data_IF_124177787711
#
_entry.id   IF_124177787711
#
_cell.length_a   1.000
_cell.length_b   1.000
_cell.length_c   1.000
_cell.angle_alpha   90.00
_cell.angle_beta   90.00
_cell.angle_gamma   90.00
#
_symmetry.space_group_name_H-M   'P 1'
#
loop_
_entity.id
_entity.type
_entity.pdbx_description
1 polymer ?
#
# COMPACT_ATOMS: atom_id res chain seq x y z
N UNK A 1 -22.43 -11.13 -13.55
CA UNK A 1 -23.29 -10.00 -13.35
C UNK A 1 -23.01 -8.75 -12.06
N UNK A 2 -23.51 -9.96 -11.27
CA UNK A 2 -23.08 -9.24 -9.29
C UNK A 2 -21.70 -7.90 -8.92
N UNK A 3 -20.78 -8.44 -9.88
CA UNK A 3 -19.19 -7.62 -9.77
C UNK A 3 -19.32 -6.11 -10.84
N UNK A 4 -20.33 -5.96 -11.36
CA UNK A 4 -20.54 -4.90 -12.16
C UNK A 4 -21.31 -3.86 -11.23
N UNK A 5 -22.47 -3.91 -10.38
CA UNK A 5 -23.19 -3.10 -9.74
C UNK A 5 -22.26 -2.63 -8.93
N UNK A 6 -21.39 -3.78 -7.87
CA UNK A 6 -20.37 -2.70 -7.22
C UNK A 6 -19.39 -1.84 -7.52
N UNK A 7 -19.17 -1.52 -8.69
CA UNK A 7 -18.13 -0.83 -9.68
C UNK A 7 -18.71 0.44 -9.55
N UNK A 8 -20.37 0.63 -10.03
CA UNK A 8 -20.82 1.65 -9.97
C UNK A 8 -21.55 2.36 -8.63
N UNK A 9 -21.66 1.42 -7.77
CA UNK A 9 -21.41 2.34 -6.35
C UNK A 9 -20.50 2.91 -5.70
N UNK A 10 -19.45 2.13 -5.98
CA UNK A 10 -17.98 2.74 -5.76
C UNK A 10 -17.98 3.45 -6.43
N UNK A 11 -18.23 4.04 -7.36
CA UNK A 11 -17.79 5.29 -8.23
C UNK A 11 -18.71 6.42 -7.67
N UNK A 12 -19.78 6.00 -7.58
CA UNK A 12 -21.25 6.98 -7.06
C UNK A 12 -20.78 7.74 -5.77
N UNK A 13 -20.33 6.88 -4.65
CA UNK A 13 -20.02 7.32 -3.32
C UNK A 13 -18.52 7.99 -3.35
N UNK A 14 -17.68 7.26 -4.53
CA UNK A 14 -16.20 8.53 -4.67
C UNK A 14 -16.83 9.90 -5.06
N UNK A 15 -17.46 9.59 -5.95
CA UNK A 15 -18.24 11.18 -6.67
C UNK A 15 -18.51 12.14 -5.84
N UNK A 16 -19.89 11.56 -5.29
CA UNK A 16 -20.46 11.99 -3.82
C UNK A 16 -19.75 12.62 -2.14
N UNK A 17 -18.64 11.77 -2.14
CA UNK A 17 -17.37 12.26 -1.53
C UNK A 17 -16.35 13.24 -1.82
N UNK A 18 -16.06 13.12 -3.45
CA UNK A 18 -15.64 14.34 -4.13
C UNK A 18 -16.02 15.32 -4.24
N UNK A 19 -17.52 15.24 -4.26
CA UNK A 19 -18.38 16.55 -4.63
C UNK A 19 -18.36 17.57 -2.78
N UNK A 20 -18.40 16.11 -1.99
CA UNK A 20 -18.88 17.17 -0.50
C UNK A 20 -17.13 17.25 0.10
N UNK A 21 -16.24 16.69 -0.42
CA UNK A 21 -14.74 17.41 -0.15
C UNK A 21 -14.48 18.51 -0.65
N UNK A 22 -15.42 19.12 -2.09
CA UNK A 22 -14.91 20.39 -3.06
C UNK A 22 -16.29 21.24 -2.26
N UNK A 23 -17.09 20.85 -1.71
CA UNK A 23 -18.01 21.58 -1.22
C UNK A 23 -17.43 22.42 0.13
N UNK A 24 -16.94 23.85 -0.46
CA UNK A 24 -16.36 24.95 0.31
C UNK A 24 -14.84 25.29 0.14
N UNK A 25 -14.55 24.56 -1.06
CA UNK A 25 -13.11 24.68 -0.97
C UNK A 25 -12.65 26.05 -2.23
N UNK A 26 -12.28 27.27 -1.85
CA UNK A 26 -12.43 27.96 -2.77
C UNK A 26 -10.87 27.85 -3.79
N UNK A 27 -11.23 27.18 -4.88
CA UNK A 27 -10.51 26.66 -5.94
C UNK A 27 -9.22 27.67 -6.22
N UNK A 28 -9.18 29.02 -6.26
CA UNK A 28 -8.70 30.36 -6.83
C UNK A 28 -7.73 29.84 -5.35
N UNK A 29 -8.04 30.24 -4.58
CA UNK A 29 -6.82 30.15 -3.15
C UNK A 29 -6.27 28.98 -3.07
N UNK A 30 -6.54 27.65 -3.21
CA UNK A 30 -6.15 26.49 -3.65
C UNK A 30 -4.78 26.45 -4.66
N UNK A 31 -5.05 27.25 -5.66
CA UNK A 31 -4.11 27.87 -6.85
C UNK A 31 -2.72 28.98 -5.87
N UNK A 32 -3.14 29.70 -5.41
CA UNK A 32 -2.51 30.80 -4.55
C UNK A 32 -1.38 30.65 -3.52
N UNK A 33 -2.42 29.16 -2.68
CA UNK A 33 -1.52 28.19 -1.96
C UNK A 33 -0.74 27.28 -2.32
N UNK A 34 -0.57 26.55 -3.71
CA UNK A 34 0.19 25.70 -4.42
C UNK A 34 0.96 26.46 -5.39
N UNK A 35 0.88 28.10 -5.56
CA UNK A 35 2.12 28.92 -6.07
C UNK A 35 3.14 29.00 -4.71
N UNK A 36 2.36 29.45 -3.67
CA UNK A 36 3.30 29.87 -2.53
C UNK A 36 3.96 28.46 -1.64
N UNK A 37 4.14 27.45 -2.45
CA UNK A 37 4.20 26.12 -1.72
C UNK A 37 5.79 26.09 -1.73
N UNK A 38 6.42 25.62 -0.93
CA UNK A 38 8.15 25.41 -0.82
C UNK A 38 8.03 23.89 -1.59
N UNK A 39 8.14 23.89 -2.92
CA UNK A 39 8.61 22.71 -3.49
C UNK A 39 10.01 22.35 -2.94
N UNK A 40 10.86 22.97 -2.09
CA UNK A 40 12.29 22.33 -1.72
C UNK A 40 11.98 21.15 -1.05
N UNK A 41 10.53 20.89 0.01
CA UNK A 41 10.35 19.77 0.55
C UNK A 41 9.98 18.32 -0.21
N UNK A 42 9.71 18.16 -1.52
CA UNK A 42 9.63 17.75 -2.28
C UNK A 42 10.96 16.57 -3.13
N UNK A 43 11.82 16.99 -2.03
CA UNK A 43 13.33 16.48 -2.57
C UNK A 43 13.76 15.36 -1.42
N UNK A 44 13.16 16.17 -0.53
CA UNK A 44 13.16 15.04 0.71
C UNK A 44 12.34 13.64 0.93
N UNK A 45 11.63 14.61 0.21
CA UNK A 45 9.98 13.45 0.00
C UNK A 45 10.69 12.02 -1.07
N UNK A 46 10.88 13.09 -2.16
CA UNK A 46 11.38 11.74 -3.61
C UNK A 46 12.56 10.70 -3.06
N UNK A 47 13.53 11.51 -2.18
CA UNK A 47 14.36 10.78 -1.45
C UNK A 47 13.62 9.71 -0.49
N UNK A 48 13.05 9.96 0.10
CA UNK A 48 12.03 8.91 1.04
C UNK A 48 11.66 7.96 0.36
N UNK A 49 10.94 8.32 -0.62
CA UNK A 49 10.41 7.06 -1.47
C UNK A 49 11.57 6.17 -2.48
N UNK A 50 12.37 6.68 -2.79
CA UNK A 50 13.37 5.88 -3.28
C UNK A 50 13.99 5.24 -2.59
N UNK A 51 14.41 5.21 -1.25
CA UNK A 51 15.00 4.65 -0.31
C UNK A 51 13.83 3.83 0.43
N UNK A 52 12.50 3.76 0.38
CA UNK A 52 11.24 2.92 0.43
C UNK A 52 11.51 2.04 -0.34
N UNK A 53 11.32 2.42 -1.52
CA UNK A 53 11.00 1.06 -2.41
C UNK A 53 12.32 0.12 -2.66
N UNK A 54 13.82 1.17 -2.59
CA UNK A 54 14.98 0.16 -2.56
C UNK A 54 14.83 -0.88 -1.37
N UNK A 55 14.68 -0.61 -0.02
CA UNK A 55 14.22 -1.01 1.07
C UNK A 55 13.72 -2.18 1.07
N UNK A 56 12.17 -1.87 0.30
CA UNK A 56 11.09 -2.74 0.33
C UNK A 56 12.02 -3.84 -0.85
N UNK A 57 12.49 -3.56 -1.77
CA UNK A 57 13.08 -4.71 -2.73
C UNK A 57 13.91 -5.30 -2.20
N UNK A 58 14.84 -4.98 -1.54
CA UNK A 58 16.35 -6.07 -0.30
C UNK A 58 15.62 -6.78 0.28
N UNK A 59 14.23 -6.50 1.34
CA UNK A 59 13.75 -7.54 2.01
C UNK A 59 13.21 -7.86 0.92
N UNK A 60 12.19 -8.07 -0.20
CA UNK A 60 11.72 -9.34 -1.04
C UNK A 60 12.60 -10.09 -1.92
N UNK A 61 14.18 -9.35 -1.78
CA UNK A 61 15.08 -10.30 -2.25
C UNK A 61 15.68 -11.19 -1.26
N UNK A 62 15.69 -10.89 0.06
CA UNK A 62 15.82 -11.94 1.37
C UNK A 62 14.96 -13.14 1.36
N UNK A 63 13.19 -12.32 0.75
CA UNK A 63 12.62 -13.76 1.31
C UNK A 63 12.85 -14.57 -0.09
N UNK A 64 13.35 -14.17 -1.27
CA UNK A 64 13.02 -15.06 -2.49
C UNK A 64 14.54 -15.80 -2.98
N UNK A 65 15.36 -14.99 -1.49
CA UNK A 65 16.51 -15.93 -1.71
C UNK A 65 18.07 -15.04 -2.92
N UNK A 66 19.07 -16.05 -2.84
CA UNK A 66 20.08 -15.26 -3.37
C UNK A 66 20.31 -15.53 -5.11
N UNK A 67 19.33 -16.25 -5.18
CA UNK A 67 19.14 -16.92 -6.45
C UNK A 67 18.56 -15.69 -7.64
N UNK A 68 17.58 -14.58 -6.65
CA UNK A 68 17.20 -13.57 -7.59
C UNK A 68 18.31 -12.49 -7.63
N UNK A 69 18.77 -11.33 -8.70
CA UNK A 69 19.63 -10.48 -8.60
C UNK A 69 18.77 -8.82 -7.72
N UNK A 70 19.36 -7.90 -6.87
CA UNK A 70 18.67 -7.18 -6.46
C UNK A 70 18.25 -6.17 -7.45
N UNK A 71 18.88 -5.80 -8.44
CA UNK A 71 18.39 -4.87 -9.30
C UNK A 71 17.10 -5.56 -10.31
N UNK A 72 17.34 -6.79 -10.44
CA UNK A 72 15.71 -7.27 -10.94
C UNK A 72 14.82 -7.20 -9.79
N UNK A 73 14.56 -7.60 -8.95
CA UNK A 73 13.92 -7.43 -7.91
C UNK A 73 13.06 -6.08 -7.87
N UNK A 74 14.66 -5.12 -8.25
CA UNK A 74 13.95 -3.61 -7.66
C UNK A 74 13.27 -3.27 -8.98
N UNK A 75 13.46 -3.42 -9.81
CA UNK A 75 12.42 -3.19 -11.49
C UNK A 75 11.30 -3.77 -11.45
N UNK A 76 10.83 -5.08 -10.63
CA UNK A 76 9.80 -6.04 -10.72
C UNK A 76 8.57 -5.32 -9.46
N UNK A 77 9.74 -5.11 -8.54
CA UNK A 77 8.45 -4.14 -7.36
C UNK A 77 8.04 -2.64 -8.23
N UNK A 78 9.21 -2.11 -8.57
CA UNK A 78 8.40 -0.90 -8.92
C UNK A 78 7.35 -1.36 -10.45
N UNK A 79 7.26 -2.04 -11.37
CA UNK A 79 6.36 -2.61 -12.04
C UNK A 79 5.16 -3.03 -11.08
N UNK A 80 4.80 -3.84 -10.19
CA UNK A 80 4.00 -4.06 -9.16
C UNK A 80 3.20 -3.02 -9.06
N UNK A 81 4.26 -1.90 -8.42
CA UNK A 81 3.96 -0.43 -7.96
C UNK A 81 2.91 0.11 -8.76
N UNK A 82 3.11 0.20 -10.00
CA UNK A 82 2.71 1.04 -10.74
C UNK A 82 1.74 0.20 -11.00
N UNK A 83 1.46 -1.19 -11.82
CA UNK A 83 0.33 -1.79 -11.62
C UNK A 83 -0.98 -1.65 -10.64
N UNK A 84 -0.21 -1.81 -9.14
CA UNK A 84 -1.34 -1.27 -8.15
C UNK A 84 -1.88 0.19 -8.19
N UNK A 85 -1.24 1.13 -9.05
CA UNK A 85 -1.61 2.20 -9.03
C UNK A 85 -2.28 2.84 -9.93
N UNK A 86 -2.58 1.47 -11.08
CA UNK A 86 -3.14 1.79 -12.46
C UNK A 86 -4.61 1.06 -12.40
N UNK A 87 -3.97 -0.35 -11.62
CA UNK A 87 -5.44 -1.34 -11.88
C UNK A 87 -5.92 -1.47 -10.61
N UNK A 88 -7.43 -1.25 -10.87
CA UNK A 88 -7.91 -1.56 -9.39
C UNK A 88 -7.89 -2.61 -8.91
N UNK A 89 -8.44 -3.36 -7.58
CA UNK A 89 -7.85 -4.04 -6.69
C UNK A 89 -6.34 -4.58 -6.13
N UNK A 90 -5.86 -3.20 -6.37
CA UNK A 90 -4.43 -3.68 -5.54
C UNK A 90 -3.40 -4.97 -6.27
N UNK A 91 -3.53 -5.29 -7.82
CA UNK A 91 -3.63 -6.01 -8.07
C UNK A 91 -1.98 -6.31 -8.94
N UNK A 92 -1.18 -5.19 -8.12
CA UNK A 92 0.43 -5.09 -8.13
C UNK A 92 1.13 -6.62 -7.86
N UNK A 93 1.31 -7.02 -6.21
CA UNK A 93 0.88 -7.73 -5.56
C UNK A 93 1.19 -9.23 -5.98
N UNK A 94 0.27 -9.81 -6.81
CA UNK A 94 0.09 -10.45 -7.89
C UNK A 94 1.11 -10.80 -9.12
N UNK A 95 1.20 -9.37 -10.03
CA UNK A 95 1.43 -9.17 -10.89
C UNK A 95 3.67 -9.12 -10.54
N UNK A 96 3.95 -8.52 -9.52
CA UNK A 96 4.97 -8.51 -9.00
C UNK A 96 5.57 -10.54 -8.99
N UNK A 97 4.71 -10.78 -8.28
CA UNK A 97 5.43 -12.54 -8.33
C UNK A 97 5.15 -13.27 -9.70
N UNK A 98 4.39 -13.03 -10.47
CA UNK A 98 3.92 -13.34 -12.09
C UNK A 98 5.22 -12.95 -12.60
N UNK A 99 5.89 -11.69 -12.43
CA UNK A 99 6.77 -11.45 -13.56
C UNK A 99 8.12 -11.76 -13.15
N UNK A 100 8.44 -12.02 -11.53
CA UNK A 100 9.38 -13.10 -11.37
C UNK A 100 9.61 -14.47 -11.68
N UNK A 101 8.31 -14.51 -11.48
CA UNK A 101 8.41 -15.99 -12.13
C UNK A 101 8.49 -16.46 -13.77
N UNK A 102 8.56 -15.40 -14.54
CA UNK A 102 8.67 -15.69 -15.74
C UNK A 102 10.06 -15.59 -15.95
N UNK A 103 10.85 -15.33 -15.23
CA UNK A 103 12.18 -14.90 -15.25
C UNK A 103 13.02 -16.70 -14.66
N UNK A 104 12.36 -17.46 -14.56
CA UNK A 104 13.41 -18.75 -14.45
C UNK A 104 13.82 -18.90 -13.72
N UNK A 105 14.01 -18.05 -12.62
CA UNK A 105 15.22 -18.03 -11.52
C UNK A 105 14.26 -18.86 -10.11
N UNK A 106 12.65 -18.57 -9.96
CA UNK A 106 12.11 -18.68 -8.79
C UNK A 106 10.41 -19.15 -9.49
N UNK A 107 9.93 -20.32 -9.34
CA UNK A 107 8.62 -20.48 -9.65
C UNK A 107 7.39 -19.15 -9.22
N UNK A 108 6.24 -19.22 -10.06
CA UNK A 108 5.44 -18.06 -10.08
C UNK A 108 5.21 -17.98 -8.46
N UNK A 109 4.58 -19.39 -8.23
CA UNK A 109 3.80 -19.96 -6.80
C UNK A 109 4.47 -19.61 -5.89
N UNK A 110 5.88 -20.04 -5.82
CA UNK A 110 7.07 -19.69 -4.77
C UNK A 110 7.34 -18.12 -4.49
N UNK A 111 7.23 -17.30 -5.52
CA UNK A 111 7.12 -16.01 -5.25
C UNK A 111 5.62 -15.51 -4.63
N UNK A 112 4.86 -15.97 -5.13
CA UNK A 112 3.00 -15.52 -4.36
C UNK A 112 3.41 -15.81 -3.21
N UNK A 113 3.47 -17.11 -2.89
CA UNK A 113 4.23 -17.44 -1.38
C UNK A 113 4.33 -16.26 -0.33
N UNK A 114 5.68 -16.16 -1.10
CA UNK A 114 6.78 -14.59 -0.42
C UNK A 114 6.03 -13.63 -0.30
N UNK A 115 5.20 -13.18 -1.23
CA UNK A 115 4.09 -11.83 -1.35
C UNK A 115 3.57 -12.16 -0.03
N UNK A 116 2.55 -13.45 0.25
CA UNK A 116 1.46 -13.72 1.57
C UNK A 116 2.38 -13.70 2.68
N UNK A 117 3.32 -14.29 2.81
CA UNK A 117 4.30 -14.14 3.84
C UNK A 117 4.41 -12.73 4.11
N UNK A 118 5.24 -11.76 3.42
CA UNK A 118 5.36 -10.58 3.74
C UNK A 118 4.37 -9.51 3.69
N UNK A 119 2.61 -10.10 3.10
CA UNK A 119 1.60 -9.48 3.76
C UNK A 119 1.46 -9.62 5.15
N UNK A 120 1.14 -10.83 5.58
CA UNK A 120 1.14 -11.64 7.06
C UNK A 120 2.05 -10.72 7.88
N UNK A 121 3.28 -10.92 7.82
CA UNK A 121 4.57 -9.84 8.35
C UNK A 121 4.01 -8.43 8.35
N UNK A 122 3.51 -7.84 7.64
CA UNK A 122 3.14 -5.97 7.91
C UNK A 122 2.48 -6.07 8.70
N UNK A 123 0.93 -6.88 8.32
CA UNK A 123 -0.39 -6.69 9.22
C UNK A 123 0.37 -7.20 10.95
N UNK A 124 1.31 -7.91 11.06
CA UNK A 124 1.45 -8.61 12.65
C UNK A 124 2.56 -7.34 13.05
N UNK A 125 3.23 -6.51 11.99
CA UNK A 125 4.16 -5.55 12.45
C UNK A 125 2.72 -4.10 12.90
N UNK A 126 2.17 -4.26 11.77
CA UNK A 126 1.31 -2.93 12.41
C UNK A 126 0.71 -3.03 13.36
N UNK A 127 -0.24 -4.18 13.65
CA UNK A 127 -1.06 -4.89 15.27
C UNK A 127 0.18 -4.25 16.18
N UNK A 128 1.43 -4.82 16.20
CA UNK A 128 2.45 -4.90 17.08
C UNK A 128 3.40 -3.35 17.48
N UNK A 129 2.81 -2.73 16.77
CA UNK A 129 3.32 -1.19 16.78
C UNK A 129 2.24 -0.29 16.99
N UNK A 130 0.72 -0.37 16.80
CA UNK A 130 -0.46 -0.16 17.17
C UNK A 130 -0.29 -0.58 18.79
N UNK A 131 0.16 -1.92 19.02
CA UNK A 131 -0.47 -2.37 20.76
C UNK A 131 0.94 -1.96 21.67
N UNK A 132 2.03 -1.33 21.24
CA UNK A 132 3.12 -0.94 21.60
C UNK A 132 3.20 0.65 21.82
N UNK A 133 2.64 1.23 20.69
CA UNK A 133 2.29 2.72 21.00
C UNK A 133 0.46 3.13 21.80
N UNK A 134 -0.38 2.30 21.93
CA UNK A 134 -1.25 2.37 22.56
C UNK A 134 -0.85 2.97 23.87
N UNK A 135 -0.32 2.25 24.77
CA UNK A 135 -0.20 2.74 25.85
C UNK A 135 0.02 4.42 26.38
N UNK A 136 1.11 4.79 25.40
CA UNK A 136 1.50 6.09 25.35
C UNK A 136 0.42 7.34 24.81
N UNK A 137 -0.83 7.08 24.36
CA UNK A 137 -1.48 7.74 23.48
C UNK A 137 -2.71 8.02 24.73
N UNK A 138 -2.68 9.14 25.57
CA UNK A 138 -3.87 9.16 26.43
C UNK A 138 -5.41 9.12 25.89
N UNK A 139 -6.29 8.42 25.71
CA UNK A 139 -7.29 8.27 25.29
C UNK A 139 -7.58 6.66 23.97
N UNK A 140 -6.99 6.13 24.34
CA UNK A 140 -6.39 5.02 22.95
C UNK A 140 -7.39 3.88 23.52
N UNK A 141 -7.67 3.47 24.63
CA UNK A 141 -8.83 2.34 25.09
C UNK A 141 -9.51 2.10 24.22
N UNK A 142 -10.72 3.36 23.90
CA UNK A 142 -11.73 3.00 22.71
C UNK A 142 -11.27 2.77 21.23
N UNK A 143 -9.94 3.04 20.86
CA UNK A 143 -9.60 2.60 19.83
C UNK A 143 -9.01 1.39 19.66
N UNK A 144 -8.05 0.82 20.89
CA UNK A 144 -7.91 -0.40 20.82
C UNK A 144 -9.37 -1.67 21.12
N UNK A 145 -10.13 -1.23 21.16
CA UNK A 145 -11.76 -1.82 21.70
C UNK A 145 -12.13 -1.93 20.55
N UNK A 146 -12.30 -0.96 19.74
CA UNK A 146 -12.90 -1.29 18.02
C UNK A 146 -11.57 -2.08 17.25
N UNK A 147 -10.50 -1.79 17.28
CA UNK A 147 -9.64 -2.86 16.97
C UNK A 147 -9.65 -3.95 16.87
N UNK A 148 -9.64 -4.53 18.54
CA UNK A 148 -10.16 -6.06 18.59
C UNK A 148 -11.12 -6.82 17.98
N UNK A 149 -12.32 -5.51 17.88
CA UNK A 149 -13.90 -6.54 17.56
C UNK A 149 -13.57 -6.29 15.99
N UNK A 150 -12.96 -5.37 15.36
CA UNK A 150 -13.12 -5.59 13.81
C UNK A 150 -11.88 -6.36 13.22
N UNK A 151 -10.64 -6.63 13.86
CA UNK A 151 -9.58 -7.64 13.60
C UNK A 151 -10.59 -8.99 13.78
N UNK A 152 -10.89 -8.93 15.03
CA UNK A 152 -11.40 -10.28 15.29
C UNK A 152 -12.60 -10.87 14.28
N UNK A 153 -13.65 -9.76 13.95
CA UNK A 153 -14.15 -10.17 12.69
C UNK A 153 -13.40 -10.23 11.49
N UNK A 154 -12.57 -9.86 11.46
CA UNK A 154 -11.97 -10.09 9.65
C UNK A 154 -11.12 -11.52 9.20
N UNK A 155 -10.92 -11.85 10.41
CA UNK A 155 -10.10 -13.22 11.09
C UNK A 155 -11.00 -14.47 10.71
N UNK A 156 -12.25 -14.09 11.06
CA UNK A 156 -13.55 -15.20 11.23
C UNK A 156 -14.41 -15.29 9.96
N UNK A 157 -14.26 -14.54 8.97
CA UNK A 157 -14.19 -14.18 7.36
C UNK A 157 -12.88 -15.23 6.59
#
# INVERSE_FOLDING_TARGET
MKRRWQLWMGLAISAVALVLALLGIDLPRVAETLAQADYLWLLPTALGVLVYLFARSVRWRLLLGPEVSLSRCFWVTNIGYLVSNVLPFRLGDPARAAVIGRGGSVSTAAALSTVVVERVLDMLMVVALLAGTAPLVSGAGSAVGAGLVGGGAALAV
#
